data_IF_091527393091
#
_entry.id   IF_091527393091
#
_cell.length_a   1.000
_cell.length_b   1.000
_cell.length_c   1.000
_cell.angle_alpha   90.00
_cell.angle_beta   90.00
_cell.angle_gamma   90.00
#
_symmetry.space_group_name_H-M   'P 1'
#
loop_
_entity.id
_entity.type
_entity.pdbx_description
1 polymer ?
#
# COMPACT_ATOMS: atom_id res chain seq x y z
N UNK A 1 24.50 10.24 -12.57
CA UNK A 1 24.82 11.36 -11.21
C UNK A 1 25.38 10.41 -10.31
N UNK A 2 24.97 9.60 -9.54
CA UNK A 2 26.23 8.51 -8.94
C UNK A 2 26.87 7.25 -9.81
N UNK A 3 26.34 6.80 -10.38
CA UNK A 3 26.97 6.16 -11.50
C UNK A 3 28.24 6.50 -12.47
N UNK A 4 28.47 7.99 -12.70
CA UNK A 4 29.05 8.54 -13.64
C UNK A 4 29.73 10.01 -12.89
N UNK A 5 29.72 9.69 -11.49
CA UNK A 5 30.64 10.50 -10.48
C UNK A 5 30.42 11.67 -10.66
N UNK A 6 29.38 12.61 -11.16
CA UNK A 6 28.84 13.92 -11.40
C UNK A 6 27.56 14.13 -11.12
N UNK A 7 28.13 13.87 -9.28
CA UNK A 7 26.91 14.69 -8.83
C UNK A 7 26.95 16.25 -8.42
N UNK A 8 25.72 16.94 -8.76
CA UNK A 8 25.94 18.06 -8.49
C UNK A 8 25.94 18.56 -7.21
N UNK A 9 26.87 18.20 -6.46
CA UNK A 9 27.65 18.50 -4.89
C UNK A 9 26.99 19.87 -4.25
N UNK A 10 26.91 20.50 -5.28
CA UNK A 10 25.86 21.88 -4.33
C UNK A 10 24.54 21.75 -4.31
N UNK A 11 24.10 20.93 -4.60
CA UNK A 11 22.86 20.58 -4.25
C UNK A 11 22.71 19.79 -3.19
N UNK A 12 23.80 18.65 -2.99
CA UNK A 12 23.78 17.60 -1.54
C UNK A 12 23.97 18.45 -0.43
N UNK A 13 24.88 19.62 -1.13
CA UNK A 13 25.57 20.48 0.73
C UNK A 13 24.23 21.48 0.74
N UNK A 14 23.35 22.14 -0.17
CA UNK A 14 22.21 22.95 -0.01
C UNK A 14 21.44 21.69 0.84
N UNK A 15 20.81 20.43 0.43
CA UNK A 15 20.29 19.32 1.16
C UNK A 15 20.23 19.15 2.56
N UNK A 16 21.22 19.42 2.83
CA UNK A 16 22.19 19.17 4.37
C UNK A 16 21.94 20.44 5.03
N UNK A 17 22.29 21.62 4.47
CA UNK A 17 21.85 22.93 5.54
C UNK A 17 20.27 22.68 5.45
N UNK A 18 19.13 22.59 4.42
CA UNK A 18 18.15 22.78 4.96
C UNK A 18 18.08 21.53 5.99
N UNK A 19 18.03 20.21 5.81
CA UNK A 19 17.89 19.53 6.80
C UNK A 19 17.90 19.68 8.37
N UNK A 20 19.82 20.44 8.39
CA UNK A 20 20.31 20.86 9.86
C UNK A 20 19.31 22.32 10.32
N UNK A 21 18.56 22.83 9.42
CA UNK A 21 17.70 24.18 9.60
C UNK A 21 16.52 23.06 9.95
N UNK A 22 16.38 22.77 9.51
CA UNK A 22 14.59 21.79 9.73
C UNK A 22 15.19 21.22 11.09
N UNK A 23 16.07 20.47 11.16
CA UNK A 23 16.31 19.63 12.88
C UNK A 23 16.29 20.77 13.86
N UNK A 24 16.99 22.29 13.84
CA UNK A 24 17.10 23.45 14.34
C UNK A 24 15.61 23.70 14.65
N UNK A 25 14.93 23.92 13.75
CA UNK A 25 13.45 23.70 14.34
C UNK A 25 12.51 23.12 14.83
N UNK A 26 12.84 21.76 15.38
CA UNK A 26 12.32 20.57 15.73
C UNK A 26 11.34 20.01 14.76
N UNK A 27 11.80 20.56 13.51
CA UNK A 27 10.99 19.31 11.93
C UNK A 27 11.57 18.60 11.86
N UNK A 28 10.56 17.28 12.20
CA UNK A 28 10.97 15.97 12.26
C UNK A 28 11.57 15.88 10.62
N UNK A 29 12.82 15.80 9.92
CA UNK A 29 13.81 15.83 8.51
C UNK A 29 13.01 14.45 8.03
N UNK A 30 13.19 13.51 8.70
CA UNK A 30 12.83 12.06 8.17
C UNK A 30 11.37 12.64 7.44
N UNK A 31 10.26 12.68 7.86
CA UNK A 31 8.92 12.88 7.37
C UNK A 31 8.81 13.84 5.95
N UNK A 32 9.43 15.08 6.31
CA UNK A 32 9.78 15.83 5.35
C UNK A 32 10.20 15.64 3.99
N UNK A 33 11.56 15.06 4.11
CA UNK A 33 12.10 14.19 2.94
C UNK A 33 11.35 13.65 2.47
N UNK A 34 10.94 12.33 3.15
CA UNK A 34 9.84 11.85 2.30
C UNK A 34 8.83 12.04 1.95
N UNK A 35 8.27 13.42 2.37
CA UNK A 35 7.14 13.90 1.68
C UNK A 35 7.49 14.61 0.27
N UNK A 36 8.62 15.32 0.55
CA UNK A 36 8.99 15.49 -0.63
C UNK A 36 9.73 14.94 -1.85
N UNK A 37 9.88 13.38 -1.72
CA UNK A 37 10.02 12.61 -2.71
C UNK A 37 8.99 11.69 -3.14
N UNK A 38 7.89 11.78 -2.42
CA UNK A 38 6.94 10.38 -2.29
C UNK A 38 5.84 11.64 -3.36
N UNK A 39 5.10 10.59 -4.72
CA UNK A 39 4.31 11.21 -5.43
C UNK A 39 2.98 11.79 -3.96
N UNK A 40 2.38 12.60 -4.57
CA UNK A 40 1.03 13.12 -3.68
C UNK A 40 0.36 12.17 -3.72
N UNK A 41 0.03 11.34 -4.64
CA UNK A 41 -1.02 10.12 -4.55
C UNK A 41 -0.07 9.18 -3.74
N UNK A 42 0.43 9.08 -3.32
CA UNK A 42 1.39 7.64 -2.20
C UNK A 42 1.48 8.93 -1.02
N UNK A 43 1.66 9.81 -0.40
CA UNK A 43 1.61 10.77 0.41
C UNK A 43 0.39 11.01 0.92
N UNK A 44 -1.03 10.73 0.54
CA UNK A 44 -2.23 10.81 0.45
C UNK A 44 -3.13 9.68 1.27
N UNK A 45 -2.20 8.15 0.69
CA UNK A 45 -2.34 7.39 1.33
C UNK A 45 -1.97 6.92 2.88
N UNK A 46 -0.77 7.72 3.04
CA UNK A 46 -0.43 8.00 4.26
C UNK A 46 -0.59 9.15 4.99
N UNK A 47 -1.19 10.00 4.89
CA UNK A 47 -1.72 11.30 5.43
C UNK A 47 -3.23 10.14 6.00
N UNK A 48 -4.28 9.93 5.19
CA UNK A 48 -5.58 8.73 5.62
C UNK A 48 -4.90 8.15 6.73
N UNK A 49 -4.39 7.36 6.76
CA UNK A 49 -3.53 6.35 7.54
C UNK A 49 -3.35 7.18 9.07
N UNK A 50 -2.81 8.05 8.80
CA UNK A 50 -2.58 9.71 9.93
C UNK A 50 -3.92 9.71 10.77
N UNK A 51 -4.99 10.04 9.75
CA UNK A 51 -6.17 10.72 10.06
C UNK A 51 -6.77 9.61 10.87
N UNK A 52 -6.92 8.36 10.34
CA UNK A 52 -7.28 7.15 10.91
C UNK A 52 -6.70 6.80 12.48
N UNK A 53 -5.67 6.68 12.17
CA UNK A 53 -4.72 6.76 13.57
C UNK A 53 -5.38 7.89 15.13
N UNK A 54 -5.56 8.88 14.10
CA UNK A 54 -5.72 10.45 15.46
C UNK A 54 -7.29 10.02 15.50
N UNK A 55 -8.18 9.30 14.65
CA UNK A 55 -9.34 8.94 14.93
C UNK A 55 -10.03 7.90 15.83
N UNK A 56 -9.06 6.89 15.80
CA UNK A 56 -8.67 5.77 16.71
C UNK A 56 -8.07 5.93 17.91
N UNK A 57 -7.42 6.96 18.15
CA UNK A 57 -6.99 7.19 19.72
C UNK A 57 -7.48 8.39 20.11
N UNK A 58 -8.73 8.89 19.08
CA UNK A 58 -9.95 10.23 19.76
C UNK A 58 -10.86 9.41 20.68
N UNK A 59 -11.22 7.77 19.99
CA UNK A 59 -12.10 7.25 20.45
C UNK A 59 -11.66 7.34 22.13
N UNK A 60 -13.41 7.02 22.50
CA UNK A 60 -13.04 6.85 24.10
C UNK A 60 -12.90 5.18 24.33
N UNK A 61 -11.17 4.93 24.63
CA UNK A 61 -11.22 3.69 24.81
C UNK A 61 -11.68 3.09 26.52
N UNK A 62 -12.00 2.56 27.16
CA UNK A 62 -12.62 2.25 28.36
C UNK A 62 -10.84 1.86 28.87
N UNK A 63 -9.74 1.25 28.94
CA UNK A 63 -8.51 1.16 29.39
C UNK A 63 -7.29 1.61 28.38
N UNK A 64 -6.08 2.00 28.66
CA UNK A 64 -5.24 2.35 28.14
C UNK A 64 -4.38 0.81 27.39
N UNK A 65 -4.86 -0.01 27.82
CA UNK A 65 -4.71 -2.01 27.10
C UNK A 65 -5.62 -1.87 26.32
N UNK A 66 -6.98 -1.36 26.38
CA UNK A 66 -7.55 -1.82 24.88
C UNK A 66 -7.15 -0.71 23.45
N UNK A 67 -6.46 0.68 24.51
CA UNK A 67 -6.04 1.52 23.01
C UNK A 67 -4.85 0.70 22.19
N UNK A 68 -3.53 0.18 23.39
CA UNK A 68 -2.94 -0.22 22.71
C UNK A 68 -2.63 -1.75 22.31
N UNK A 69 -3.95 -2.10 22.42
CA UNK A 69 -4.26 -3.73 21.74
C UNK A 69 -4.75 -3.72 20.46
N UNK A 70 -5.77 -2.26 20.48
CA UNK A 70 -5.81 -1.94 18.77
C UNK A 70 -5.16 -1.03 17.61
N UNK A 71 -4.08 -0.82 18.67
CA UNK A 71 -3.28 -0.06 17.84
C UNK A 71 -2.18 -1.14 16.92
N UNK A 72 -1.72 -2.17 18.26
CA UNK A 72 -0.80 -3.09 17.44
C UNK A 72 -1.39 -4.25 16.66
N UNK A 73 -3.00 -4.74 17.10
CA UNK A 73 -3.75 -5.02 15.75
C UNK A 73 -3.53 -4.65 14.65
N UNK A 74 -3.77 -3.26 14.69
CA UNK A 74 -3.61 -2.60 13.28
C UNK A 74 -2.55 -2.07 12.73
N UNK A 75 -1.30 -2.15 13.40
CA UNK A 75 0.01 -2.36 12.71
C UNK A 75 0.19 -3.86 12.08
N UNK A 76 0.03 -5.08 13.08
CA UNK A 76 -0.27 -6.36 12.54
C UNK A 76 -0.82 -6.56 10.99
N UNK A 77 -1.97 -6.25 11.22
CA UNK A 77 -3.02 -6.48 9.68
C UNK A 77 -2.23 -5.32 8.72
N UNK A 78 -1.65 -4.03 8.91
CA UNK A 78 -1.57 -3.41 7.79
C UNK A 78 0.24 -3.92 7.58
N UNK A 79 0.91 -4.36 8.30
CA UNK A 79 2.24 -4.88 8.01
C UNK A 79 1.84 -6.57 6.97
N UNK A 80 0.90 -6.96 7.66
CA UNK A 80 0.36 -8.79 6.94
C UNK A 80 0.02 -8.19 5.30
N UNK A 81 -0.82 -6.64 5.34
CA UNK A 81 -1.45 -6.58 3.73
C UNK A 81 0.05 -5.86 2.87
N UNK A 82 0.69 -5.26 3.78
CA UNK A 82 2.26 -4.50 2.74
C UNK A 82 2.95 -6.27 2.68
N UNK A 83 2.91 -6.88 3.58
CA UNK A 83 3.91 -7.87 2.85
C UNK A 83 3.11 -9.41 2.23
N UNK A 84 1.61 -9.27 1.90
CA UNK A 84 0.80 -9.70 1.03
C UNK A 84 1.05 -9.23 -0.42
N UNK A 85 0.98 -7.94 -0.37
CA UNK A 85 1.26 -7.11 -1.74
C UNK A 85 2.94 -7.55 -2.74
N UNK A 86 3.91 -7.70 -1.69
CA UNK A 86 5.05 -7.97 -1.82
C UNK A 86 5.45 -9.63 -2.82
N UNK A 87 4.95 -10.36 -1.54
CA UNK A 87 3.97 -11.95 -2.18
C UNK A 87 3.72 -11.81 -3.58
N UNK A 88 2.59 -11.17 -3.62
CA UNK A 88 1.59 -11.65 -4.93
C UNK A 88 2.29 -10.69 -5.97
N UNK A 89 3.49 -9.47 -6.04
CA UNK A 89 4.55 -9.10 -7.04
C UNK A 89 5.32 -10.09 -7.28
N UNK A 90 5.66 -10.81 -6.50
CA UNK A 90 7.03 -12.20 -6.91
C UNK A 90 6.19 -13.20 -7.53
N UNK A 91 5.00 -13.36 -7.51
CA UNK A 91 3.90 -13.88 -7.82
C UNK A 91 3.91 -14.06 -9.16
N UNK A 92 3.29 -12.75 -9.48
CA UNK A 92 2.95 -11.98 -10.98
C UNK A 92 4.24 -12.01 -11.65
N UNK A 93 5.44 -11.87 -10.90
CA UNK A 93 6.57 -12.27 -11.84
C UNK A 93 6.90 -12.91 -12.18
N UNK A 94 7.10 -14.01 -11.17
CA UNK A 94 7.38 -15.73 -11.56
C UNK A 94 6.56 -16.04 -13.07
N UNK A 95 5.06 -15.93 -12.62
CA UNK A 95 4.10 -16.39 -13.94
C UNK A 95 4.21 -15.26 -15.13
N UNK A 96 4.86 -13.99 -15.15
CA UNK A 96 5.61 -13.38 -16.37
C UNK A 96 6.47 -13.88 -17.16
N UNK A 97 6.94 -14.96 -16.10
CA UNK A 97 8.46 -15.15 -16.84
C UNK A 97 8.02 -16.93 -17.85
N UNK A 98 7.32 -17.57 -17.14
CA UNK A 98 6.91 -18.83 -17.76
C UNK A 98 5.91 -18.94 -18.79
N UNK A 99 6.08 -18.79 -19.95
CA UNK A 99 5.80 -18.61 -20.98
C UNK A 99 4.41 -19.92 -21.54
N UNK A 100 3.55 -19.88 -21.56
CA UNK A 100 2.51 -20.14 -21.54
C UNK A 100 1.86 -20.54 -22.59
N UNK A 101 2.07 -21.68 -23.61
CA UNK A 101 1.47 -21.55 -25.04
C UNK A 101 1.06 -20.14 -26.05
N UNK A 102 2.34 -19.95 -27.10
CA UNK A 102 1.61 -19.03 -28.07
C UNK A 102 1.80 -17.55 -27.78
N UNK A 103 2.07 -17.39 -26.53
CA UNK A 103 2.25 -16.07 -25.70
C UNK A 103 2.72 -16.21 -23.93
N UNK A 104 2.97 -14.88 -23.53
CA UNK A 104 3.16 -14.54 -22.27
C UNK A 104 2.17 -14.79 -21.53
N UNK A 105 2.25 -15.24 -20.23
CA UNK A 105 1.37 -15.06 -18.86
C UNK A 105 0.48 -13.45 -18.88
N UNK A 106 1.50 -12.96 -19.34
CA UNK A 106 1.43 -11.27 -19.38
C UNK A 106 0.45 -10.74 -20.45
N UNK A 107 0.62 -11.39 -20.96
CA UNK A 107 -0.05 -11.03 -22.75
C UNK A 107 -1.69 -11.53 -22.45
N UNK A 108 -2.00 -13.14 -21.67
CA UNK A 108 -2.92 -13.11 -21.62
C UNK A 108 -4.12 -12.39 -20.79
N UNK A 109 -3.38 -11.50 -19.31
CA UNK A 109 -3.57 -10.65 -18.61
C UNK A 109 -3.74 -8.71 -18.83
N UNK A 110 -2.65 -8.67 -19.46
CA UNK A 110 -2.97 -7.92 -20.92
C UNK A 110 -3.57 -7.76 -22.16
N UNK A 111 -4.51 -8.62 -22.16
CA UNK A 111 -5.79 -9.14 -23.76
C UNK A 111 -6.61 -8.02 -23.60
N UNK A 112 -5.25 -6.75 -24.79
CA UNK A 112 -6.45 -5.75 -24.94
C UNK A 112 -6.84 -6.46 -26.31
N UNK A 113 -7.65 -6.89 -26.37
CA UNK A 113 -8.58 -7.57 -27.57
C UNK A 113 -8.98 -6.74 -27.55
N UNK A 114 -8.52 -6.24 -29.58
CA UNK A 114 -9.35 -4.89 -30.34
C UNK A 114 -10.57 -4.25 -30.15
N UNK A 115 -11.50 -4.81 -28.89
CA UNK A 115 -12.93 -4.39 -28.70
C UNK A 115 -12.91 -3.53 -27.52
N UNK A 116 -11.72 -3.00 -26.98
CA UNK A 116 -11.68 -2.60 -26.19
C UNK A 116 -12.28 -2.99 -24.61
N UNK A 117 -12.58 -4.35 -24.45
CA UNK A 117 -12.83 -5.27 -23.39
C UNK A 117 -11.13 -6.01 -22.58
N UNK A 118 -11.01 -4.90 -21.67
CA UNK A 118 -9.66 -5.31 -21.15
C UNK A 118 -10.00 -7.28 -20.15
N UNK A 119 -9.50 -7.86 -20.19
CA UNK A 119 -10.16 -9.91 -20.08
C UNK A 119 -9.56 -9.32 -18.56
N UNK A 120 -8.67 -8.43 -18.11
CA UNK A 120 -7.67 -8.57 -17.08
C UNK A 120 -8.96 -7.73 -15.89
N UNK A 121 -9.46 -6.70 -16.18
CA UNK A 121 -10.09 -6.30 -15.83
C UNK A 121 -11.72 -7.06 -15.24
N UNK A 122 -11.88 -7.80 -16.31
CA UNK A 122 -13.54 -8.34 -16.30
C UNK A 122 -13.15 -9.74 -15.03
N UNK A 123 -11.95 -10.22 -15.59
CA UNK A 123 -11.65 -11.42 -14.27
C UNK A 123 -11.50 -10.60 -12.97
N UNK A 124 -10.96 -9.60 -12.77
CA UNK A 124 -10.44 -9.08 -11.75
C UNK A 124 -11.94 -8.87 -11.21
N UNK A 125 -12.78 -7.83 -11.69
CA UNK A 125 -14.09 -7.71 -11.44
C UNK A 125 -14.91 -8.95 -10.96
N UNK A 126 -14.83 -10.10 -11.80
CA UNK A 126 -15.33 -11.27 -11.41
C UNK A 126 -14.83 -11.91 -10.03
N UNK A 127 -13.54 -12.04 -9.81
CA UNK A 127 -13.12 -12.52 -8.57
C UNK A 127 -13.66 -11.55 -7.52
N UNK A 128 -13.10 -10.09 -7.54
CA UNK A 128 -14.10 -9.22 -6.67
C UNK A 128 -15.35 -9.55 -6.19
N UNK A 129 -16.47 -9.38 -7.16
CA UNK A 129 -17.31 -10.19 -7.01
C UNK A 129 -17.75 -11.39 -6.62
N UNK A 130 -16.99 -12.16 -6.46
CA UNK A 130 -16.85 -13.75 -5.77
C UNK A 130 -16.29 -13.93 -4.70
N UNK A 131 -15.43 -12.98 -4.40
CA UNK A 131 -14.74 -12.35 -2.88
C UNK A 131 -15.67 -12.06 -2.16
N UNK A 132 -16.37 -11.13 -2.96
CA UNK A 132 -17.83 -10.44 -1.75
C UNK A 132 -18.63 -11.06 -1.36
N UNK A 133 -19.38 -12.02 -2.49
CA UNK A 133 -20.26 -12.83 -2.55
C UNK A 133 -19.82 -13.94 -1.47
N UNK A 134 -18.54 -14.33 -1.34
CA UNK A 134 -18.20 -15.59 -0.45
C UNK A 134 -18.36 -14.56 1.05
N UNK A 135 -17.58 -13.04 1.07
CA UNK A 135 -17.92 -12.51 2.51
C UNK A 135 -18.89 -12.53 3.08
N UNK A 136 -19.92 -12.07 2.12
CA UNK A 136 -21.45 -11.90 2.21
C UNK A 136 -21.91 -13.14 3.09
N UNK A 137 -21.85 -14.37 2.46
CA UNK A 137 -22.32 -15.78 2.58
C UNK A 137 -21.72 -15.47 4.10
N UNK A 138 -20.18 -16.15 4.08
CA UNK A 138 -19.84 -16.09 5.47
C UNK A 138 -20.25 -15.55 6.66
N UNK A 139 -20.48 -13.77 6.86
CA UNK A 139 -21.06 -12.88 7.41
C UNK A 139 -22.58 -13.59 7.62
N UNK A 140 -23.67 -13.41 6.40
CA UNK A 140 -24.79 -14.31 7.03
C UNK A 140 -25.08 -15.68 7.70
N UNK A 141 -24.23 -16.06 7.25
CA UNK A 141 -23.71 -17.87 8.25
C UNK A 141 -23.35 -17.83 9.75
N UNK A 142 -22.42 -16.42 10.04
CA UNK A 142 -22.37 -16.05 11.53
C UNK A 142 -23.59 -15.31 12.03
N UNK A 143 -24.59 -14.62 11.18
CA UNK A 143 -25.59 -13.73 11.93
C UNK A 143 -26.31 -15.46 12.68
N UNK A 144 -26.46 -16.21 11.81
CA UNK A 144 -27.52 -17.31 11.81
C UNK A 144 -27.51 -18.16 13.24
N UNK A 145 -26.12 -17.79 13.66
CA UNK A 145 -25.59 -19.05 14.84
C UNK A 145 -24.81 -18.09 16.10
N UNK A 146 -25.58 -16.84 16.17
CA UNK A 146 -25.64 -16.07 17.89
C UNK A 146 -27.22 -16.04 18.04
N UNK A 147 -27.78 -16.32 19.20
CA UNK A 147 -28.81 -17.14 19.66
C UNK A 147 -29.70 -15.65 19.61
#
# INVERSE_FOLDING_TARGET
GVMNGNLPWLLVLAGVAIAVLAEILRIPVLPFAVGLYLPFHLSSGIMVGGLVRLYVDKKKHKSEEEKTEATTTGILFTSGLIAGEGLIGILLAIFAIIPFANGTIADVINLQTGAGINLGNLGGLIFFALLTAYLVFVVNKKYEKRP
#
